data_IF_293998196717
#
_entry.id   IF_293998196717
#
_cell.length_a   1.000
_cell.length_b   1.000
_cell.length_c   1.000
_cell.angle_alpha   90.00
_cell.angle_beta   90.00
_cell.angle_gamma   90.00
#
_symmetry.space_group_name_H-M   'P 1'
#
loop_
_entity.id
_entity.type
_entity.pdbx_description
1 polymer ?
#
# COMPACT_ATOMS: atom_id res chain seq x y z
N UNK A 1 8.29 -10.88 -17.62
CA UNK A 1 6.72 -11.14 -17.41
C UNK A 1 6.24 -10.46 -18.70
N UNK A 2 5.04 -11.15 -19.32
CA UNK A 2 4.83 -10.23 -20.56
C UNK A 2 3.32 -9.09 -19.82
N UNK A 3 3.61 -7.46 -19.60
CA UNK A 3 2.61 -7.14 -19.29
C UNK A 3 1.45 -7.23 -19.82
N UNK A 4 -0.44 -7.39 -19.43
CA UNK A 4 -1.11 -7.15 -20.00
C UNK A 4 -2.24 -5.98 -20.45
N UNK A 5 -2.33 -5.35 -21.44
CA UNK A 5 -3.15 -4.65 -21.88
C UNK A 5 -4.23 -4.60 -22.60
N UNK A 6 -5.43 -3.95 -22.01
CA UNK A 6 -6.72 -3.88 -23.10
C UNK A 6 -6.70 -2.28 -23.77
N UNK A 7 -7.56 -3.04 -24.71
CA UNK A 7 -7.67 -1.65 -25.94
C UNK A 7 -8.95 -1.78 -25.78
N UNK A 8 -9.99 -0.83 -25.64
CA UNK A 8 -11.18 -0.82 -25.43
C UNK A 8 -11.43 0.42 -26.49
N UNK A 9 -12.11 0.03 -27.62
CA UNK A 9 -12.82 1.05 -28.99
C UNK A 9 -13.72 0.27 -29.37
N UNK A 10 -14.50 1.17 -30.22
CA UNK A 10 -15.59 0.22 -30.99
C UNK A 10 -15.13 0.08 -32.83
N UNK A 11 -14.18 1.22 -33.06
CA UNK A 11 -13.62 1.16 -34.32
C UNK A 11 -12.63 -0.43 -34.34
N UNK A 12 -12.78 -1.12 -35.32
CA UNK A 12 -12.06 -2.23 -35.68
C UNK A 12 -10.64 -2.03 -36.14
N UNK A 13 -10.68 -0.79 -36.75
CA UNK A 13 -9.09 -0.41 -37.52
C UNK A 13 -8.35 -0.12 -36.25
N UNK A 14 -8.80 0.74 -35.19
CA UNK A 14 -8.15 1.33 -34.19
C UNK A 14 -7.46 -0.01 -32.91
N UNK A 15 -8.21 -0.60 -32.82
CA UNK A 15 -8.30 -1.92 -31.69
C UNK A 15 -6.87 -2.84 -32.40
N UNK A 16 -7.07 -2.99 -33.98
CA UNK A 16 -5.85 -3.64 -35.07
C UNK A 16 -4.78 -3.17 -34.88
N UNK A 17 -4.76 -1.95 -34.68
CA UNK A 17 -3.52 -0.78 -35.27
C UNK A 17 -2.53 -1.26 -33.64
N UNK A 18 -3.31 -0.65 -32.32
CA UNK A 18 -3.15 -0.60 -31.05
C UNK A 18 -2.45 -2.07 -30.78
N UNK A 19 -2.79 -2.76 -31.15
CA UNK A 19 -2.58 -4.75 -30.74
C UNK A 19 -1.64 -4.93 -31.93
N UNK A 20 -1.68 -4.40 -32.77
CA UNK A 20 -0.22 -4.97 -33.65
C UNK A 20 0.88 -3.69 -33.55
N UNK A 21 1.13 -2.75 -33.10
CA UNK A 21 2.17 -1.95 -31.99
C UNK A 21 2.88 -2.15 -30.77
N UNK A 22 1.23 -2.64 -29.77
CA UNK A 22 1.86 -2.97 -28.75
C UNK A 22 1.93 -4.10 -28.30
N UNK A 23 1.76 -5.14 -29.34
CA UNK A 23 1.80 -6.88 -29.63
C UNK A 23 3.71 -6.64 -29.99
N UNK A 24 3.97 -5.95 -31.08
CA UNK A 24 5.14 -6.19 -31.33
C UNK A 24 6.45 -5.45 -30.72
N UNK A 25 5.66 -4.73 -29.90
CA UNK A 25 6.67 -4.07 -28.80
C UNK A 25 6.92 -5.05 -27.37
N UNK A 26 6.04 -6.32 -27.23
CA UNK A 26 6.48 -7.32 -26.33
C UNK A 26 5.12 -7.58 -25.26
N UNK A 27 4.01 -6.86 -25.54
CA UNK A 27 2.96 -6.85 -24.71
C UNK A 27 2.03 -7.70 -24.66
N UNK A 28 1.16 -8.18 -24.09
CA UNK A 28 -0.05 -8.86 -24.29
C UNK A 28 -0.80 -8.23 -24.08
N UNK A 29 -2.05 -8.13 -25.39
CA UNK A 29 -2.86 -6.95 -25.93
C UNK A 29 -4.65 -8.29 -25.56
N UNK A 30 -5.24 -7.62 -25.01
CA UNK A 30 -6.77 -8.21 -25.12
C UNK A 30 -7.25 -6.92 -25.46
N UNK A 31 -8.84 -6.69 -26.47
CA UNK A 31 -9.35 -5.73 -27.36
C UNK A 31 -10.89 -6.38 -26.44
N UNK A 32 -11.48 -5.09 -26.35
CA UNK A 32 -13.04 -5.27 -25.85
C UNK A 32 -13.69 -4.04 -27.26
N UNK A 33 -14.74 -4.41 -28.04
CA UNK A 33 -15.45 -3.37 -28.98
C UNK A 33 -16.65 -2.88 -28.29
N UNK A 34 -16.80 -2.80 -27.30
CA UNK A 34 -17.80 -2.20 -26.12
C UNK A 34 -17.63 -2.33 -24.59
N UNK A 35 -18.79 -1.72 -24.11
CA UNK A 35 -19.02 -1.71 -22.95
C UNK A 35 -19.04 -2.95 -22.17
N UNK A 36 -20.35 -4.05 -22.75
CA UNK A 36 -20.09 -5.13 -22.07
C UNK A 36 -19.22 -5.65 -22.39
N UNK A 37 -18.28 -6.19 -22.78
CA UNK A 37 -17.10 -6.79 -23.78
C UNK A 37 -16.04 -6.66 -22.04
N UNK A 38 -15.79 -5.13 -22.08
CA UNK A 38 -15.21 -4.37 -21.68
C UNK A 38 -14.83 -4.55 -19.66
N UNK A 39 -16.33 -4.65 -19.55
CA UNK A 39 -16.88 -4.74 -18.14
C UNK A 39 -16.61 -5.81 -17.51
N UNK A 40 -16.79 -7.18 -18.09
CA UNK A 40 -16.63 -8.57 -18.05
C UNK A 40 -14.93 -8.51 -18.26
N UNK A 41 -13.87 -8.26 -18.70
CA UNK A 41 -12.65 -8.34 -18.83
C UNK A 41 -12.46 -8.12 -17.20
N UNK A 42 -12.52 -6.53 -16.98
CA UNK A 42 -12.22 -6.06 -15.80
C UNK A 42 -12.59 -6.87 -13.98
N UNK A 43 -13.98 -7.46 -14.65
CA UNK A 43 -13.90 -8.45 -13.92
C UNK A 43 -13.32 -9.87 -13.60
N UNK A 44 -12.78 -9.96 -14.70
CA UNK A 44 -12.16 -11.24 -14.89
C UNK A 44 -11.03 -11.59 -14.38
N UNK A 45 -10.17 -10.07 -15.05
CA UNK A 45 -8.67 -9.91 -14.95
C UNK A 45 -7.99 -8.47 -14.60
N UNK A 46 -7.07 -8.55 -14.12
CA UNK A 46 -6.27 -7.28 -13.61
C UNK A 46 -5.28 -7.18 -14.92
N UNK A 47 -5.66 -5.22 -15.30
CA UNK A 47 -4.60 -5.10 -16.60
C UNK A 47 -3.49 -4.27 -15.38
N UNK A 48 -2.42 -4.35 -16.34
CA UNK A 48 -1.54 -3.65 -16.35
C UNK A 48 -1.57 -1.97 -16.83
N UNK A 49 -2.11 -2.04 -17.78
CA UNK A 49 -2.58 -0.67 -18.86
C UNK A 49 -4.11 -0.78 -19.16
N UNK A 50 -4.86 0.28 -19.57
CA UNK A 50 -6.51 0.32 -20.60
C UNK A 50 -5.99 1.25 -21.37
N UNK A 51 -6.00 1.35 -22.69
CA UNK A 51 -6.12 2.24 -23.58
C UNK A 51 -7.97 2.42 -23.91
N UNK A 52 -8.81 3.27 -23.53
CA UNK A 52 -9.82 3.61 -23.60
C UNK A 52 -10.30 4.65 -24.27
N UNK A 53 -11.23 4.12 -25.18
CA UNK A 53 -11.97 5.26 -25.64
C UNK A 53 -13.03 6.10 -25.76
N UNK A 54 -13.18 7.11 -25.65
CA UNK A 54 -14.18 8.19 -24.58
C UNK A 54 -15.88 8.13 -24.97
N UNK A 55 -16.00 7.52 -26.98
CA UNK A 55 -17.31 7.13 -27.06
C UNK A 55 -17.02 5.49 -27.54
N UNK A 56 -17.71 4.68 -26.80
CA UNK A 56 -18.36 3.88 -27.66
C UNK A 56 -19.44 3.33 -27.79
N UNK A 57 -19.64 3.25 -29.24
CA UNK A 57 -21.02 3.73 -30.15
C UNK A 57 -21.79 4.50 -29.87
N UNK A 58 -22.94 4.34 -28.73
CA UNK A 58 -23.56 5.25 -28.01
C UNK A 58 -23.55 5.15 -26.47
N UNK A 59 -22.74 4.82 -26.24
CA UNK A 59 -22.17 4.38 -24.71
C UNK A 59 -21.14 5.40 -24.16
N UNK A 60 -21.25 5.74 -23.21
CA UNK A 60 -19.28 6.63 -22.41
C UNK A 60 -18.72 5.82 -22.17
N UNK A 61 -16.99 5.65 -22.14
CA UNK A 61 -15.99 4.81 -21.84
C UNK A 61 -15.73 5.41 -20.38
N UNK A 62 -16.44 6.57 -20.05
CA UNK A 62 -16.25 7.59 -18.77
C UNK A 62 -16.71 5.77 -17.46
N UNK A 63 -17.87 4.74 -17.98
CA UNK A 63 -18.59 4.14 -17.62
C UNK A 63 -17.14 2.88 -17.15
N UNK A 64 -16.36 2.48 -17.95
CA UNK A 64 -15.03 1.34 -17.94
C UNK A 64 -14.55 2.29 -17.00
N UNK A 65 -14.11 3.27 -17.14
CA UNK A 65 -13.09 4.17 -16.39
C UNK A 65 -13.55 3.92 -14.84
N UNK A 66 -14.87 3.88 -14.40
CA UNK A 66 -14.92 4.11 -13.15
C UNK A 66 -15.23 2.72 -12.39
N UNK A 67 -15.50 1.51 -13.49
CA UNK A 67 -15.47 0.37 -12.44
C UNK A 67 -13.91 -0.26 -12.61
N UNK A 68 -13.14 0.58 -13.59
CA UNK A 68 -11.90 -0.22 -13.42
C UNK A 68 -11.32 0.51 -12.04
N UNK A 69 -11.84 1.55 -11.69
CA UNK A 69 -11.11 2.36 -10.95
C UNK A 69 -11.82 1.49 -9.35
N UNK A 70 -13.17 1.14 -9.32
CA UNK A 70 -13.60 0.18 -8.15
C UNK A 70 -13.15 -1.06 -8.27
N UNK A 71 -13.13 -1.82 -9.43
CA UNK A 71 -12.48 -3.08 -9.14
C UNK A 71 -10.74 -3.18 -9.06
N UNK A 72 -10.05 -2.78 -9.64
CA UNK A 72 -8.63 -2.12 -10.06
C UNK A 72 -7.91 -0.86 -9.56
N UNK A 73 -7.94 -0.30 -8.65
CA UNK A 73 -7.76 0.83 -8.43
C UNK A 73 -6.25 1.41 -8.80
N UNK A 74 -5.20 0.88 -9.21
CA UNK A 74 -3.87 0.32 -9.52
C UNK A 74 -3.80 0.70 -10.82
N UNK A 75 -4.80 0.16 -11.57
CA UNK A 75 -4.43 -0.35 -13.15
C UNK A 75 -4.73 1.33 -13.78
N UNK A 76 -3.91 2.04 -14.62
CA UNK A 76 -3.71 3.13 -15.36
C UNK A 76 -4.78 3.02 -16.40
N UNK A 77 -5.84 4.11 -16.36
CA UNK A 77 -6.32 4.02 -17.82
C UNK A 77 -6.01 5.33 -18.58
N UNK A 78 -6.05 5.37 -19.48
CA UNK A 78 -6.05 6.23 -20.35
C UNK A 78 -7.02 6.27 -21.72
N UNK A 79 -7.39 7.42 -21.22
CA UNK A 79 -8.68 8.23 -21.93
C UNK A 79 -7.92 8.11 -23.62
N UNK A 80 -8.64 7.80 -24.61
CA UNK A 80 -8.50 7.99 -26.12
C UNK A 80 -9.57 9.14 -26.70
N UNK A 81 -9.31 9.95 -27.39
CA UNK A 81 -10.43 10.27 -28.08
C UNK A 81 -10.35 10.90 -29.70
N UNK A 82 -11.22 11.05 -30.66
CA UNK A 82 -11.14 11.78 -31.92
C UNK A 82 -11.53 13.41 -31.46
N UNK A 83 -12.14 13.70 -30.70
CA UNK A 83 -13.17 14.56 -30.56
C UNK A 83 -13.32 15.18 -29.12
N UNK A 84 -11.70 16.16 -29.11
CA UNK A 84 -11.03 16.61 -27.51
C UNK A 84 -12.30 17.48 -27.02
N UNK A 85 -13.01 17.48 -26.09
CA UNK A 85 -13.63 18.55 -25.21
C UNK A 85 -13.38 18.45 -23.86
N UNK A 86 -12.83 20.32 -23.79
CA UNK A 86 -12.49 20.28 -22.34
C UNK A 86 -13.21 19.64 -21.38
N UNK A 87 -14.43 19.61 -21.40
CA UNK A 87 -15.76 19.04 -20.55
C UNK A 87 -15.38 17.56 -20.09
N UNK A 88 -15.20 16.59 -21.09
CA UNK A 88 -14.80 15.15 -21.03
C UNK A 88 -12.85 15.25 -20.45
N UNK A 89 -12.12 16.12 -21.26
CA UNK A 89 -10.92 15.74 -20.21
C UNK A 89 -10.67 15.91 -19.02
N UNK A 90 -11.74 17.37 -18.45
CA UNK A 90 -11.77 17.58 -17.30
C UNK A 90 -12.46 16.74 -15.92
N UNK A 91 -13.40 15.46 -16.77
CA UNK A 91 -13.95 14.95 -16.06
C UNK A 91 -13.40 13.79 -15.96
N UNK A 92 -12.50 12.93 -16.73
CA UNK A 92 -11.21 11.92 -16.84
C UNK A 92 -10.76 11.92 -15.86
N UNK A 93 -10.37 13.14 -15.90
CA UNK A 93 -9.32 13.32 -15.02
C UNK A 93 -9.55 13.56 -13.33
N UNK A 94 -10.85 13.96 -13.25
CA UNK A 94 -12.09 14.21 -11.68
C UNK A 94 -11.79 12.78 -11.42
N UNK A 95 -12.52 11.69 -12.55
CA UNK A 95 -12.64 10.44 -12.23
C UNK A 95 -11.02 9.26 -12.44
N UNK A 96 -9.62 9.98 -12.09
CA UNK A 96 -9.01 9.21 -11.70
C UNK A 96 -7.96 9.09 -13.08
N UNK A 97 -8.44 9.12 -14.35
CA UNK A 97 -7.61 9.25 -16.03
C UNK A 97 -6.29 9.06 -15.46
N UNK A 98 -5.63 7.78 -16.01
CA UNK A 98 -4.12 8.28 -15.76
C UNK A 98 -3.57 9.65 -16.62
N UNK A 99 -3.83 9.11 -18.03
CA UNK A 99 -4.06 9.69 -18.83
C UNK A 99 -4.53 10.38 -20.21
N UNK A 100 -5.11 11.42 -21.07
CA UNK A 100 -5.90 12.03 -21.71
C UNK A 100 -5.26 12.21 -22.93
N UNK A 101 -5.09 11.45 -24.42
CA UNK A 101 -4.07 11.36 -25.36
C UNK A 101 -5.62 11.48 -26.31
N UNK A 102 -5.10 12.29 -28.01
CA UNK A 102 -6.19 12.65 -28.69
C UNK A 102 -5.86 11.92 -30.13
N UNK A 103 -6.94 11.21 -30.69
CA UNK A 103 -6.51 10.47 -32.43
C UNK A 103 -5.98 11.45 -32.88
N UNK A 104 -5.77 11.38 -34.13
CA UNK A 104 -4.64 10.50 -34.18
C UNK A 104 -3.53 10.04 -33.83
N UNK A 105 -3.32 8.90 -32.98
CA UNK A 105 -2.02 8.60 -32.29
C UNK A 105 -0.73 7.99 -33.12
N UNK A 106 0.03 8.63 -32.78
CA UNK A 106 1.18 7.91 -34.00
C UNK A 106 2.07 6.54 -32.55
N UNK A 107 2.29 5.62 -33.18
CA UNK A 107 3.34 4.91 -32.39
C UNK A 107 4.05 4.78 -31.74
N UNK A 108 4.80 5.96 -31.77
CA UNK A 108 6.23 6.44 -31.04
C UNK A 108 5.11 7.17 -29.59
N UNK A 109 4.31 7.97 -29.78
CA UNK A 109 3.26 8.36 -28.83
C UNK A 109 2.58 6.67 -27.70
N UNK A 110 1.79 6.09 -28.38
CA UNK A 110 1.37 4.85 -28.04
C UNK A 110 2.33 4.19 -27.10
N UNK A 111 3.92 3.87 -27.56
CA UNK A 111 4.40 2.75 -26.94
C UNK A 111 5.09 3.52 -25.85
N UNK A 112 5.34 5.19 -25.95
CA UNK A 112 5.90 5.98 -25.07
C UNK A 112 4.22 5.78 -23.56
N UNK A 113 3.17 5.79 -24.06
CA UNK A 113 2.07 5.99 -22.85
C UNK A 113 1.91 4.62 -22.58
N UNK A 114 2.21 3.50 -23.15
CA UNK A 114 2.22 2.28 -22.62
C UNK A 114 3.46 2.04 -21.40
N UNK A 115 4.22 2.49 -22.06
CA UNK A 115 5.50 2.06 -21.21
C UNK A 115 5.34 3.33 -19.93
N UNK A 116 4.89 4.11 -19.83
CA UNK A 116 4.48 5.05 -18.55
C UNK A 116 3.53 4.36 -17.15
N UNK A 117 2.29 3.87 -18.27
CA UNK A 117 1.46 3.63 -17.60
C UNK A 117 1.31 2.33 -16.96
N UNK A 118 2.27 1.34 -17.51
CA UNK A 118 2.84 -0.04 -17.19
C UNK A 118 3.71 0.92 -16.24
N UNK A 119 4.86 1.03 -16.04
CA UNK A 119 6.09 1.60 -14.88
C UNK A 119 5.05 2.19 -13.70
N UNK A 120 4.28 3.05 -14.06
CA UNK A 120 3.56 3.46 -13.28
C UNK A 120 2.74 2.48 -12.14
N UNK A 121 1.85 1.68 -12.48
CA UNK A 121 1.45 0.47 -12.12
C UNK A 121 2.40 -0.38 -11.39
N UNK A 122 3.22 -0.65 -12.08
CA UNK A 122 4.53 -1.78 -11.41
C UNK A 122 4.87 -1.25 -9.78
N UNK A 123 5.45 0.37 -9.99
CA UNK A 123 6.27 0.83 -8.53
C UNK A 123 5.02 0.74 -7.37
N UNK A 124 3.52 0.93 -7.68
CA UNK A 124 2.49 1.18 -7.38
C UNK A 124 2.56 -0.35 -6.72
N UNK A 125 2.19 -1.29 -6.86
CA UNK A 125 2.30 -2.50 -6.79
C UNK A 125 3.52 -3.01 -6.23
N UNK A 126 4.99 -2.55 -6.56
CA UNK A 126 5.91 -2.95 -5.63
C UNK A 126 6.03 -2.88 -4.44
N UNK A 127 5.37 -0.82 -4.33
CA UNK A 127 5.24 -0.18 -2.97
C UNK A 127 4.29 -0.86 -1.80
N UNK A 128 3.25 -1.42 -2.50
CA UNK A 128 1.95 -2.39 -1.73
C UNK A 128 2.23 -3.83 -1.47
N UNK A 129 2.74 -4.11 -2.00
CA UNK A 129 3.88 -5.03 -2.01
C UNK A 129 4.66 -5.49 -0.99
N UNK A 130 5.74 -4.27 -0.45
CA UNK A 130 6.55 -3.98 0.42
C UNK A 130 6.07 -3.73 1.83
N UNK A 131 4.75 -2.70 1.45
CA UNK A 131 3.99 -2.63 3.17
C UNK A 131 3.41 -3.52 3.25
N UNK A 132 2.69 -4.50 2.35
CA UNK A 132 1.84 -5.98 2.85
C UNK A 132 2.81 -6.69 3.50
N UNK A 133 4.33 -6.84 2.95
CA UNK A 133 5.11 -7.90 3.80
C UNK A 133 5.68 -7.32 5.04
N UNK A 134 6.20 -5.89 5.15
CA UNK A 134 6.74 -5.14 6.19
C UNK A 134 5.61 -5.31 7.16
N UNK A 135 3.83 -5.31 7.00
CA UNK A 135 3.39 -5.39 7.98
C UNK A 135 3.15 -6.99 8.29
N UNK A 136 3.24 -7.88 7.41
CA UNK A 136 3.27 -9.54 8.03
C UNK A 136 4.50 -9.60 8.50
N UNK A 137 5.61 -9.28 8.82
CA UNK A 137 6.84 -9.46 9.09
C UNK A 137 6.57 -8.57 10.82
N UNK A 138 6.16 -7.86 11.06
CA UNK A 138 5.86 -6.80 12.33
C UNK A 138 5.25 -7.49 12.90
N UNK A 139 3.90 -8.32 12.53
CA UNK A 139 3.16 -9.39 13.08
C UNK A 139 3.16 -10.81 13.86
N UNK A 140 4.42 -10.83 12.22
CA UNK A 140 4.85 -12.31 13.21
C UNK A 140 5.94 -12.67 14.20
N UNK A 141 6.62 -11.43 14.57
CA UNK A 141 7.60 -11.11 15.10
C UNK A 141 6.99 -11.79 16.84
N UNK A 142 7.43 -12.60 17.58
CA UNK A 142 7.19 -13.25 19.27
C UNK A 142 7.28 -11.99 19.87
N UNK A 143 8.10 -10.98 19.78
CA UNK A 143 8.22 -9.65 20.96
C UNK A 143 7.51 -8.71 20.41
N UNK A 144 7.05 -8.31 21.72
CA UNK A 144 5.92 -6.99 21.45
C UNK A 144 6.98 -5.54 20.65
N UNK A 145 6.39 -5.23 19.56
CA UNK A 145 7.14 -3.76 19.55
C UNK A 145 5.86 -2.88 18.81
N UNK A 146 6.54 -1.67 19.08
CA UNK A 146 5.59 -0.20 19.68
C UNK A 146 6.75 0.71 19.03
N UNK A 147 5.84 1.31 17.98
CA UNK A 147 6.75 2.19 16.89
C UNK A 147 5.70 3.80 17.85
N UNK A 148 6.78 4.70 17.91
CA UNK A 148 6.46 6.29 18.38
C UNK A 148 7.33 6.77 17.32
N UNK A 149 6.40 8.20 17.12
CA UNK A 149 6.92 8.90 16.49
C UNK A 149 7.82 9.92 16.63
N UNK A 150 8.50 11.25 16.08
CA UNK A 150 8.92 12.10 16.65
C UNK A 150 8.35 13.10 17.28
N UNK A 151 6.84 12.54 18.17
CA UNK A 151 6.52 13.56 19.15
C UNK A 151 5.77 12.57 20.11
N UNK A 152 6.43 11.77 20.18
CA UNK A 152 6.27 10.14 21.21
C UNK A 152 5.00 9.63 21.47
N UNK A 153 4.49 9.91 20.21
CA UNK A 153 2.74 9.03 19.93
C UNK A 153 2.82 8.09 19.42
N UNK A 154 2.11 6.72 19.93
CA UNK A 154 2.20 5.71 19.42
C UNK A 154 1.40 5.47 18.21
N UNK A 155 2.26 5.19 16.92
CA UNK A 155 1.93 4.77 15.91
C UNK A 155 1.22 3.64 15.74
N UNK A 156 1.87 2.71 15.77
CA UNK A 156 1.89 1.13 15.55
C UNK A 156 2.40 0.51 16.73
N UNK A 157 1.64 -0.63 17.07
CA UNK A 157 2.07 -1.74 17.83
C UNK A 157 1.57 -3.03 17.14
N UNK A 158 2.17 -4.29 17.42
CA UNK A 158 2.14 -5.54 16.72
C UNK A 158 1.26 -6.83 18.15
N UNK A 159 0.57 -7.69 17.65
CA UNK A 159 0.03 -8.28 18.66
C UNK A 159 0.33 -9.11 19.45
N UNK A 160 2.08 -9.37 19.76
CA UNK A 160 2.51 -9.94 20.30
C UNK A 160 2.76 -8.36 21.58
N UNK A 161 2.70 -7.30 21.06
CA UNK A 161 2.70 -6.85 22.31
C UNK A 161 1.57 -6.27 22.93
N UNK A 162 0.23 -6.31 22.16
CA UNK A 162 -0.95 -6.12 22.52
C UNK A 162 -1.62 -7.54 23.55
N UNK A 163 -0.99 -8.97 22.82
CA UNK A 163 -0.81 -10.03 24.22
C UNK A 163 -0.32 -9.83 25.32
N UNK A 164 0.86 -9.21 25.02
CA UNK A 164 1.95 -9.11 26.41
C UNK A 164 1.20 -7.92 27.25
N UNK A 165 0.81 -7.09 26.61
CA UNK A 165 0.44 -5.52 27.77
C UNK A 165 -1.01 -5.95 28.20
N UNK A 166 -2.19 -6.80 27.59
CA UNK A 166 -2.95 -7.21 28.13
C UNK A 166 -3.87 -6.31 27.86
N UNK A 167 -3.41 -5.30 27.18
CA UNK A 167 -4.90 -4.13 26.71
C UNK A 167 -5.86 -4.28 25.40
N UNK A 168 -6.94 -4.24 26.00
CA UNK A 168 -8.18 -4.21 25.38
C UNK A 168 -8.50 -3.37 24.58
N UNK A 169 -8.02 -1.58 24.83
CA UNK A 169 -8.09 -0.69 24.61
C UNK A 169 -7.18 -0.27 23.22
N UNK A 170 -7.46 0.17 22.07
CA UNK A 170 -6.31 0.72 20.98
C UNK A 170 -5.49 1.84 21.60
N UNK A 171 -4.52 1.54 22.00
CA UNK A 171 -3.57 2.65 22.34
C UNK A 171 -2.81 3.58 21.47
N UNK A 172 -2.90 3.56 20.46
CA UNK A 172 -2.55 4.25 18.78
C UNK A 172 -3.16 5.66 19.23
N UNK A 173 -2.05 6.45 18.97
CA UNK A 173 -2.33 7.88 19.39
C UNK A 173 -1.94 8.97 20.08
N UNK A 174 -1.78 7.20 21.18
CA UNK A 174 -1.90 8.19 23.28
C UNK A 174 -0.22 8.50 23.27
N UNK A 175 0.25 8.99 24.30
CA UNK A 175 2.12 9.28 24.53
C UNK A 175 2.00 8.49 25.72
N UNK A 176 3.37 8.07 25.91
CA UNK A 176 3.96 6.90 27.03
C UNK A 176 3.23 7.58 28.29
N UNK A 177 3.29 8.85 28.31
CA UNK A 177 2.29 8.94 29.75
C UNK A 177 1.15 8.37 29.78
N UNK A 178 -0.23 8.65 28.81
CA UNK A 178 -0.93 7.83 29.07
C UNK A 178 -1.38 6.63 28.95
N UNK A 179 -0.09 6.26 28.08
CA UNK A 179 -0.46 4.89 28.21
C UNK A 179 -0.15 4.32 29.48
N UNK A 180 1.55 4.71 30.46
CA UNK A 180 1.28 4.62 31.53
C UNK A 180 0.10 4.20 32.43
N UNK A 181 -1.14 4.48 32.14
CA UNK A 181 -2.29 4.89 32.87
C UNK A 181 -3.13 3.86 32.52
N UNK A 182 -3.15 3.64 30.98
CA UNK A 182 -3.84 2.56 30.99
C UNK A 182 -3.53 1.14 31.11
N UNK A 183 -1.77 1.01 30.79
CA UNK A 183 -1.47 -0.14 31.05
C UNK A 183 -0.18 0.24 32.31
N UNK A 184 -0.40 -0.36 33.27
CA UNK A 184 0.10 -0.74 34.73
C UNK A 184 1.37 -1.60 34.48
N UNK A 185 1.71 -2.29 33.40
CA UNK A 185 2.87 -2.70 33.40
C UNK A 185 4.20 -2.04 32.78
N UNK A 186 3.27 -0.66 32.41
CA UNK A 186 4.23 0.05 31.63
C UNK A 186 4.80 1.66 32.39
N UNK A 187 4.20 1.86 33.59
CA UNK A 187 4.49 2.65 34.43
C UNK A 187 5.94 3.32 34.05
N UNK A 188 7.17 2.44 34.07
CA UNK A 188 8.56 3.11 34.57
C UNK A 188 8.63 3.23 32.35
N UNK A 189 7.68 3.21 31.88
CA UNK A 189 8.03 3.55 30.59
C UNK A 189 8.30 4.91 29.52
N UNK A 190 7.81 6.28 30.50
CA UNK A 190 7.97 7.43 30.60
C UNK A 190 9.85 7.54 31.02
N UNK A 191 10.12 6.95 31.89
CA UNK A 191 11.32 6.90 32.47
C UNK A 191 12.08 6.82 31.95
N UNK A 192 12.03 5.03 31.19
CA UNK A 192 12.99 5.32 30.02
C UNK A 192 12.88 5.73 28.95
N UNK A 193 11.87 6.17 28.40
CA UNK A 193 11.87 7.02 27.15
C UNK A 193 12.76 8.60 27.12
N UNK A 194 12.58 9.24 28.64
CA UNK A 194 12.72 10.24 28.80
C UNK A 194 14.41 10.16 29.09
N UNK A 195 14.92 9.27 29.76
CA UNK A 195 16.40 9.29 29.97
C UNK A 195 17.21 8.79 28.61
N UNK A 196 16.39 8.22 27.47
CA UNK A 196 16.70 7.48 25.94
C UNK A 196 18.14 6.90 26.38
N UNK A 197 17.96 6.03 27.02
CA UNK A 197 19.07 4.94 27.09
C UNK A 197 18.81 4.08 25.63
N UNK A 198 19.05 4.38 25.20
CA UNK A 198 19.56 3.94 23.49
C UNK A 198 20.32 2.01 23.45
N UNK A 199 19.78 1.41 23.11
CA UNK A 199 20.66 0.16 23.12
C UNK A 199 20.70 -0.78 24.32
N UNK A 200 20.52 -0.15 25.25
CA UNK A 200 20.35 -1.27 26.60
C UNK A 200 19.06 -1.98 26.78
N UNK A 201 19.25 -2.89 27.62
CA UNK A 201 17.91 -3.67 28.20
C UNK A 201 17.47 -3.41 29.56
N UNK A 202 15.99 -2.82 29.98
CA UNK A 202 16.03 -2.38 30.99
C UNK A 202 14.84 -3.91 30.92
N UNK A 203 14.95 -3.95 32.69
CA UNK A 203 14.22 -4.90 32.94
C UNK A 203 12.91 -4.21 33.71
N UNK A 204 11.59 -4.15 33.14
CA UNK A 204 10.56 -3.89 33.74
C UNK A 204 9.61 -5.21 34.82
N UNK A 205 9.11 -4.60 36.09
CA UNK A 205 7.98 -5.77 36.65
C UNK A 205 6.79 -5.20 36.06
N UNK A 206 6.29 -6.08 35.32
CA UNK A 206 4.62 -5.69 34.88
C UNK A 206 3.90 -5.90 36.14
N UNK A 207 4.01 -6.63 37.24
CA UNK A 207 3.21 -7.15 38.11
C UNK A 207 2.80 -8.38 38.38
N UNK A 208 2.10 -9.53 38.87
CA UNK A 208 1.88 -10.68 39.04
C UNK A 208 0.66 -11.12 37.88
N UNK A 209 1.31 -12.22 37.56
CA UNK A 209 0.01 -13.17 36.60
C UNK A 209 -0.04 -14.15 37.19
N UNK A 210 -0.75 -15.02 37.43
CA UNK A 210 -1.68 -16.43 38.16
C UNK A 210 -0.41 -16.74 39.14
N UNK A 211 -0.13 -15.49 40.12
CA UNK A 211 0.52 -15.91 41.18
C UNK A 211 2.28 -15.65 40.64
N UNK A 212 2.51 -15.29 39.54
CA UNK A 212 3.88 -15.08 39.06
C UNK A 212 4.28 -13.57 38.30
N UNK A 213 5.42 -13.04 39.34
CA UNK A 213 6.29 -11.77 38.53
C UNK A 213 6.03 -11.86 36.92
N UNK A 214 5.33 -11.37 36.40
CA UNK A 214 5.40 -10.98 35.29
C UNK A 214 6.90 -9.79 34.67
N UNK A 215 7.78 -9.82 34.04
CA UNK A 215 8.62 -9.31 33.80
C UNK A 215 9.04 -9.04 32.37
N UNK A 216 9.37 -8.03 31.74
CA UNK A 216 9.57 -7.59 30.55
C UNK A 216 11.08 -6.67 30.50
N UNK A 217 11.74 -7.70 29.66
CA UNK A 217 12.96 -7.03 28.65
C UNK A 217 12.35 -5.88 27.65
N UNK A 218 12.73 -4.46 27.96
CA UNK A 218 12.21 -3.12 27.29
C UNK A 218 13.71 -2.99 26.85
N UNK A 219 13.67 -2.97 25.43
CA UNK A 219 15.00 -2.13 24.53
C UNK A 219 14.66 -0.77 23.82
N UNK A 220 14.98 -0.06 23.93
CA UNK A 220 14.69 1.27 22.82
C UNK A 220 15.73 1.76 21.31
N UNK A 221 15.24 1.91 20.73
CA UNK A 221 15.73 1.99 19.02
C UNK A 221 15.15 3.22 18.30
N UNK A 222 16.47 4.01 17.99
CA UNK A 222 15.87 4.77 17.24
C UNK A 222 15.89 4.51 15.73
N UNK A 223 14.73 5.51 15.17
CA UNK A 223 13.70 5.11 13.94
C UNK A 223 14.81 6.04 13.08
N UNK A 224 15.71 5.78 12.44
CA UNK A 224 16.10 6.82 11.72
C UNK A 224 16.03 6.63 9.95
N UNK A 225 15.51 7.71 9.35
CA UNK A 225 15.39 8.40 7.75
C UNK A 225 16.87 8.31 7.00
N UNK A 226 16.72 8.90 6.12
CA UNK A 226 17.82 8.99 4.86
C UNK A 226 18.65 10.16 5.70
N UNK A 227 19.81 10.48 5.83
CA UNK A 227 20.30 11.44 6.66
C UNK A 227 20.54 11.43 7.95
N UNK A 228 20.31 10.01 8.77
CA UNK A 228 20.07 9.86 10.11
C UNK A 228 19.33 10.76 10.78
N UNK A 229 18.47 11.33 10.15
CA UNK A 229 17.06 11.89 10.86
C UNK A 229 16.28 11.27 11.76
N UNK A 230 16.11 11.14 12.87
CA UNK A 230 15.46 10.80 13.72
C UNK A 230 13.59 10.63 12.71
N UNK A 231 13.15 9.71 12.89
CA UNK A 231 11.71 9.64 12.80
C UNK A 231 10.99 9.06 13.52
N UNK A 232 11.38 8.69 14.98
CA UNK A 232 10.82 8.42 16.16
C UNK A 232 11.47 6.88 16.64
N UNK A 233 10.61 6.10 17.21
CA UNK A 233 11.36 5.22 18.60
C UNK A 233 10.97 3.91 18.76
N UNK A 234 11.73 3.10 18.24
CA UNK A 234 10.68 1.64 18.38
C UNK A 234 11.39 1.14 19.51
N UNK A 235 10.01 0.84 20.28
CA UNK A 235 10.27 -0.10 21.81
C UNK A 235 10.35 -1.38 21.39
N UNK A 236 10.84 -2.53 21.67
CA UNK A 236 10.79 -4.00 22.10
C UNK A 236 10.56 -4.17 23.18
N UNK A 237 9.64 -5.06 23.27
CA UNK A 237 9.11 -6.06 24.40
C UNK A 237 9.45 -7.46 24.59
N UNK A 238 10.14 -7.67 25.20
CA UNK A 238 10.59 -9.70 25.83
C UNK A 238 9.86 -9.59 27.11
N UNK A 239 9.24 -10.85 26.89
CA UNK A 239 8.61 -11.50 27.73
C UNK A 239 9.89 -12.38 28.92
N UNK A 240 10.19 -11.84 30.04
CA UNK A 240 11.47 -12.60 30.66
C UNK A 240 10.74 -13.74 31.78
N UNK A 241 9.64 -13.70 31.74
CA UNK A 241 8.58 -14.87 32.86
C UNK A 241 9.16 -16.09 32.53
N UNK A 242 9.53 -16.72 31.55
CA UNK A 242 10.02 -17.72 30.90
C UNK A 242 11.42 -18.26 30.78
N UNK A 243 12.43 -18.97 32.04
CA UNK A 243 13.78 -19.25 31.85
C UNK A 243 13.41 -19.48 29.83
N UNK A 244 14.94 -19.08 29.49
CA UNK A 244 15.24 -19.10 28.00
C UNK A 244 15.24 -20.61 27.61
N UNK A 245 13.88 -21.54 27.05
CA UNK A 245 14.39 -23.01 26.81
C UNK A 245 15.79 -22.50 25.67
N UNK A 246 16.49 -23.45 26.46
CA UNK A 246 17.81 -24.16 25.75
C UNK A 246 17.31 -25.01 24.30
N UNK A 247 17.08 -24.46 23.48
CA UNK A 247 17.57 -25.21 22.12
C UNK A 247 18.37 -25.85 22.20
N UNK A 248 18.39 -27.12 22.77
CA UNK A 248 19.29 -28.57 22.11
C UNK A 248 19.53 -28.51 20.79
#
# INVERSE_FOLDING_TARGET
>A
MNELIMVVDDEESIRFTFNAFLSDAGYIVETAECLDTALQMIEAHSFDAIFLDILLGRESGIKVLQASREAHPNTPVIMVTGAPEVSTAAEAVRLGAFDYITKPLHQDDLLRQAKLAVEHKRLIDQQEMYRLRMAAVFQSVNEGLMIFDEKMQLVEMNDAATKMLHCETSLVGLCPGEISVCCPPLKTLRELIEERCEGEIFRVEAGVKDGQPVAFGVTLAPLTGHGQRELGTVLVLRDESQPARQVC
#
